data_IF_645991267775
#
_entry.id   IF_645991267775
#
_cell.length_a   1.000
_cell.length_b   1.000
_cell.length_c   1.000
_cell.angle_alpha   90.00
_cell.angle_beta   90.00
_cell.angle_gamma   90.00
#
_symmetry.space_group_name_H-M   'P 1'
#
loop_
_entity.id
_entity.type
_entity.pdbx_description
1 polymer ?
#
# COMPACT_ATOMS: atom_id res chain seq x y z
N UNK A 1 11.93 1.07 20.78
CA UNK A 1 12.47 0.40 19.22
C UNK A 1 13.47 1.57 19.30
N UNK A 2 14.44 1.36 18.95
CA UNK A 2 15.86 2.06 19.06
C UNK A 2 15.26 3.05 17.04
N UNK A 3 15.45 4.55 17.55
CA UNK A 3 15.71 4.18 15.88
C UNK A 3 16.76 5.24 15.06
N UNK A 4 16.82 5.04 13.91
CA UNK A 4 18.09 4.72 13.23
C UNK A 4 18.19 6.54 12.80
N UNK A 5 18.02 7.27 13.77
CA UNK A 5 18.09 8.60 13.39
C UNK A 5 19.96 9.60 12.95
N UNK A 6 20.84 8.76 13.82
CA UNK A 6 21.97 9.24 13.45
C UNK A 6 22.28 8.36 12.31
N UNK A 7 22.15 7.53 12.27
CA UNK A 7 22.54 6.30 10.91
C UNK A 7 21.71 6.56 9.58
N UNK A 8 21.00 7.48 9.62
CA UNK A 8 19.69 7.64 8.57
C UNK A 8 20.82 9.25 8.20
N UNK A 9 20.98 10.02 8.82
CA UNK A 9 21.41 11.43 8.69
C UNK A 9 22.88 11.21 8.51
N UNK A 10 23.41 10.08 8.81
CA UNK A 10 24.72 9.83 8.14
C UNK A 10 25.22 9.48 6.82
N UNK A 11 24.12 8.51 6.76
CA UNK A 11 23.34 8.03 5.33
C UNK A 11 23.15 9.27 4.55
N UNK A 12 22.36 9.96 4.47
CA UNK A 12 22.08 11.09 4.09
C UNK A 12 23.35 12.00 4.00
N UNK A 13 24.41 12.14 4.60
CA UNK A 13 25.46 13.15 4.38
C UNK A 13 26.58 12.41 3.72
N UNK A 14 26.65 11.29 3.37
CA UNK A 14 27.45 10.25 2.63
C UNK A 14 26.89 10.34 1.28
N UNK A 15 25.31 10.13 1.16
CA UNK A 15 24.81 9.94 -0.16
C UNK A 15 24.80 11.20 -1.24
N UNK A 16 24.86 12.33 -0.64
CA UNK A 16 24.83 13.87 -0.42
C UNK A 16 26.07 14.62 -0.83
N UNK A 17 27.30 13.39 -0.51
CA UNK A 17 28.29 14.16 -0.52
C UNK A 17 28.56 15.35 -0.02
N UNK A 18 28.10 15.59 0.90
CA UNK A 18 28.37 17.00 1.26
C UNK A 18 29.19 18.19 1.80
N UNK A 19 30.22 17.62 1.50
CA UNK A 19 31.59 17.94 1.52
C UNK A 19 32.03 18.67 0.00
N UNK A 20 31.73 17.89 -0.98
CA UNK A 20 32.05 18.30 -1.86
C UNK A 20 30.91 19.14 -2.57
N UNK A 21 29.46 19.32 -2.21
CA UNK A 21 28.39 20.17 -1.94
C UNK A 21 29.10 21.77 -1.69
N UNK A 22 29.77 21.46 -0.80
CA UNK A 22 29.97 23.23 0.24
C UNK A 22 31.30 23.95 -0.80
N UNK A 23 31.99 22.99 -1.20
CA UNK A 23 33.41 23.45 -2.13
C UNK A 23 32.85 24.04 -3.40
N UNK A 24 31.60 22.90 -4.10
CA UNK A 24 31.28 23.08 -5.25
C UNK A 24 30.34 25.02 -5.27
N UNK A 25 29.49 24.95 -4.03
CA UNK A 25 29.04 26.26 -3.94
C UNK A 25 29.72 27.40 -4.12
N UNK A 26 31.09 27.50 -2.91
CA UNK A 26 31.93 28.45 -3.26
C UNK A 26 32.36 28.62 -4.40
N UNK A 27 32.42 27.55 -5.41
CA UNK A 27 33.24 27.71 -6.91
C UNK A 27 31.67 28.53 -7.73
N UNK A 28 30.93 27.93 -7.66
CA UNK A 28 29.57 28.09 -8.27
C UNK A 28 29.95 30.15 -7.98
N UNK A 29 29.16 29.99 -6.58
CA UNK A 29 29.37 31.79 -6.54
C UNK A 29 30.38 32.71 -7.20
N UNK A 30 31.90 32.13 -7.11
CA UNK A 30 32.76 33.12 -8.20
C UNK A 30 32.29 33.01 -9.43
N UNK A 31 31.15 32.05 -9.97
CA UNK A 31 31.00 31.99 -11.38
C UNK A 31 29.40 32.77 -11.77
N UNK A 32 29.28 33.53 -10.81
CA UNK A 32 28.02 34.26 -10.64
C UNK A 32 26.68 33.19 -10.42
N UNK A 33 26.48 31.86 -9.95
CA UNK A 33 25.86 31.18 -9.84
C UNK A 33 25.10 30.75 -8.66
N UNK A 34 24.45 31.41 -7.97
CA UNK A 34 23.70 31.01 -6.79
C UNK A 34 23.25 29.21 -6.60
N UNK A 35 24.03 28.56 -5.56
CA UNK A 35 23.43 27.56 -5.00
C UNK A 35 23.47 26.99 -3.80
N UNK A 36 22.82 26.88 -3.14
CA UNK A 36 22.14 26.44 -1.61
C UNK A 36 21.70 24.70 -1.85
N UNK A 37 22.17 24.64 -0.71
CA UNK A 37 21.58 22.75 0.20
C UNK A 37 21.11 23.13 1.36
N UNK A 38 20.33 22.31 2.09
CA UNK A 38 19.79 21.96 3.61
C UNK A 38 19.58 20.19 3.61
N UNK A 39 19.42 19.90 4.76
CA UNK A 39 19.58 19.01 5.26
C UNK A 39 18.31 18.86 6.53
N UNK A 40 17.87 18.33 6.98
CA UNK A 40 16.50 17.96 7.62
C UNK A 40 16.61 16.68 7.92
N UNK A 41 15.93 16.46 9.90
CA UNK A 41 15.54 14.78 9.92
C UNK A 41 14.41 15.05 10.70
N UNK A 42 13.44 14.13 10.55
CA UNK A 42 12.10 14.27 11.06
C UNK A 42 11.65 12.84 11.56
N UNK A 43 11.09 12.90 12.61
CA UNK A 43 10.26 11.90 13.30
C UNK A 43 9.02 12.06 13.09
N UNK A 44 8.20 10.87 13.05
CA UNK A 44 6.59 11.39 12.85
C UNK A 44 5.70 10.13 13.17
N UNK A 45 5.01 10.12 14.09
CA UNK A 45 3.83 9.04 14.62
C UNK A 45 2.97 8.59 13.12
N UNK A 46 2.92 7.24 13.53
CA UNK A 46 2.36 6.61 12.14
C UNK A 46 1.56 5.66 13.07
N UNK A 47 0.61 5.20 11.97
CA UNK A 47 -0.34 4.06 12.72
C UNK A 47 -0.65 4.22 13.91
N UNK A 48 -1.43 5.11 14.70
CA UNK A 48 -2.03 5.42 15.88
C UNK A 48 -3.18 4.15 16.27
N UNK A 49 -3.14 3.90 17.48
CA UNK A 49 -3.89 2.72 17.89
C UNK A 49 -5.41 3.72 18.60
N UNK A 50 -6.16 3.19 19.30
CA UNK A 50 -7.38 3.44 19.95
C UNK A 50 -7.12 4.12 21.47
N UNK A 51 -6.27 3.60 21.93
CA UNK A 51 -5.38 4.41 22.94
C UNK A 51 -4.64 5.42 22.47
N UNK A 52 -3.77 5.79 21.42
CA UNK A 52 -3.58 7.70 20.80
C UNK A 52 -5.18 8.58 21.15
N UNK A 53 -5.88 7.93 20.57
CA UNK A 53 -7.42 8.53 20.09
C UNK A 53 -7.74 8.81 21.85
N UNK A 54 -8.13 7.25 22.30
CA UNK A 54 -9.24 7.94 23.55
C UNK A 54 -8.67 8.74 24.61
N UNK A 55 -6.99 8.86 24.59
CA UNK A 55 -6.78 10.39 25.19
C UNK A 55 -6.71 11.09 24.92
N UNK A 56 -7.32 11.31 23.96
CA UNK A 56 -6.96 12.75 23.61
C UNK A 56 -9.11 12.94 22.97
N UNK A 57 -9.66 12.27 23.39
CA UNK A 57 -11.38 12.45 22.97
C UNK A 57 -12.03 12.39 22.03
N UNK A 58 -10.87 12.03 20.85
CA UNK A 58 -11.55 12.55 19.08
C UNK A 58 -12.27 11.30 18.97
N UNK A 59 -13.57 11.94 18.21
CA UNK A 59 -14.28 11.26 17.66
C UNK A 59 -13.52 10.57 16.61
N UNK A 60 -13.02 9.90 15.95
CA UNK A 60 -12.09 9.16 14.90
C UNK A 60 -12.30 7.62 15.40
N UNK A 61 -12.87 7.39 13.70
CA UNK A 61 -12.65 5.86 13.81
C UNK A 61 -11.04 5.25 13.87
N UNK A 62 -9.92 4.77 14.65
CA UNK A 62 -9.24 4.05 14.81
C UNK A 62 -8.63 2.64 14.18
N UNK A 63 -9.55 2.10 13.10
CA UNK A 63 -9.93 0.90 12.34
C UNK A 63 -10.07 1.83 11.18
N UNK A 64 -9.48 1.04 10.38
CA UNK A 64 -10.17 0.71 8.62
C UNK A 64 -10.72 -0.21 8.48
N UNK A 65 -11.01 -0.31 7.23
CA UNK A 65 -11.72 -1.36 6.63
C UNK A 65 -11.71 -1.78 4.89
N UNK A 66 -11.79 -3.10 4.33
CA UNK A 66 -11.88 -2.96 2.95
C UNK A 66 -12.46 -3.80 2.86
N UNK A 67 -13.05 -3.66 1.71
CA UNK A 67 -14.01 -4.85 0.66
C UNK A 67 -13.43 -4.92 -0.62
N UNK A 68 -13.18 -6.27 -0.73
CA UNK A 68 -12.69 -6.90 -1.94
C UNK A 68 -13.47 -8.31 -2.90
N UNK A 69 -13.77 -8.27 -4.00
CA UNK A 69 -14.66 -8.99 -5.31
C UNK A 69 -13.86 -9.10 -6.24
N UNK A 70 -13.87 -10.59 -6.69
CA UNK A 70 -13.59 -10.98 -8.01
C UNK A 70 -14.53 -10.99 -8.82
N UNK A 71 -14.73 -10.42 -9.72
CA UNK A 71 -15.77 -9.81 -11.02
C UNK A 71 -16.22 -10.91 -11.92
N UNK A 72 -17.29 -11.01 -12.66
CA UNK A 72 -17.09 -12.15 -13.59
C UNK A 72 -16.31 -12.05 -14.70
N UNK A 73 -15.48 -10.70 -15.12
CA UNK A 73 -14.49 -10.29 -15.74
C UNK A 73 -13.39 -11.27 -15.32
N UNK A 74 -13.23 -11.78 -14.28
CA UNK A 74 -11.61 -11.73 -13.67
C UNK A 74 -10.91 -10.94 -13.37
N UNK A 75 -11.43 -9.03 -13.39
CA UNK A 75 -11.07 -8.39 -12.47
C UNK A 75 -11.40 -8.42 -11.61
N UNK A 76 -10.80 -7.81 -10.22
CA UNK A 76 -10.73 -7.39 -8.78
C UNK A 76 -11.34 -6.06 -8.61
N UNK A 77 -11.59 -6.14 -7.70
CA UNK A 77 -12.57 -4.84 -7.33
C UNK A 77 -12.59 -4.70 -5.58
N UNK A 78 -11.51 -3.40 -5.50
CA UNK A 78 -11.10 -3.27 -3.87
C UNK A 78 -12.17 -1.75 -3.59
N UNK A 79 -12.17 -1.92 -2.53
CA UNK A 79 -13.12 -0.69 -2.13
C UNK A 79 -12.52 -0.49 -0.22
N UNK A 80 -11.92 0.30 -0.31
CA UNK A 80 -10.91 0.84 1.33
C UNK A 80 -11.51 2.30 1.64
N UNK A 81 -11.81 2.42 3.07
CA UNK A 81 -11.96 3.47 3.76
C UNK A 81 -10.73 4.54 3.90
N UNK A 82 -9.76 4.18 3.38
CA UNK A 82 -8.45 4.96 3.05
C UNK A 82 -8.73 6.37 2.03
N UNK A 83 -8.35 7.31 2.48
CA UNK A 83 -8.77 8.27 1.32
C UNK A 83 -6.96 8.81 0.28
N UNK A 84 -7.23 8.93 -0.69
CA UNK A 84 -6.35 9.28 -1.53
C UNK A 84 -6.23 11.07 -1.56
N UNK A 85 -5.19 11.56 -1.42
CA UNK A 85 -4.32 13.29 -1.20
C UNK A 85 -3.19 13.26 -1.82
N UNK A 86 -2.77 12.29 -3.19
CA UNK A 86 -1.96 12.88 -3.67
C UNK A 86 -0.90 11.98 -3.80
N UNK A 87 -0.12 11.08 -2.30
CA UNK A 87 0.81 9.99 -1.89
C UNK A 87 0.30 9.07 -2.50
N UNK A 88 -0.26 8.39 -3.44
CA UNK A 88 0.20 7.40 -3.94
C UNK A 88 -0.62 5.77 -3.02
N UNK A 89 -1.71 5.98 -2.39
CA UNK A 89 -2.47 4.97 -1.77
C UNK A 89 -2.91 4.49 -2.57
N UNK A 90 -3.91 4.67 -3.77
CA UNK A 90 -4.50 3.92 -4.36
C UNK A 90 -3.16 2.87 -5.20
N UNK A 91 -2.11 3.50 -5.52
CA UNK A 91 -1.31 2.38 -6.07
C UNK A 91 -0.98 1.23 -5.13
N UNK A 92 -0.26 1.72 -3.74
CA UNK A 92 -0.03 0.92 -2.35
C UNK A 92 -1.59 -0.34 -2.21
N UNK A 93 -2.51 0.13 -2.31
CA UNK A 93 -3.76 -0.80 -2.29
C UNK A 93 -3.54 -1.66 -3.45
N UNK A 94 -3.55 -1.62 -4.72
CA UNK A 94 -3.25 -2.36 -5.60
C UNK A 94 -2.16 -3.09 -5.53
N UNK A 95 -0.97 -2.88 -5.08
CA UNK A 95 0.10 -3.45 -4.90
C UNK A 95 -0.14 -4.42 -3.58
N UNK A 96 -0.57 -4.32 -2.54
CA UNK A 96 -0.71 -5.44 -1.23
C UNK A 96 -2.17 -6.35 -2.07
N UNK A 97 -3.25 -5.90 -2.62
CA UNK A 97 -3.93 -6.20 -3.33
C UNK A 97 -3.73 -7.77 -4.44
N UNK A 98 -2.89 -7.08 -4.88
CA UNK A 98 -2.23 -8.08 -6.04
C UNK A 98 -0.89 -8.84 -6.02
N UNK A 99 -0.26 -8.48 -4.91
CA UNK A 99 0.57 -9.57 -4.57
C UNK A 99 0.17 -10.72 -3.51
N UNK A 100 -0.99 -10.16 -2.79
CA UNK A 100 -1.54 -11.61 -1.96
C UNK A 100 -2.52 -12.46 -2.77
N UNK A 101 -3.48 -11.43 -3.49
CA UNK A 101 -4.10 -12.61 -4.81
C UNK A 101 -3.19 -13.36 -6.02
N UNK A 102 -2.05 -13.03 -5.98
CA UNK A 102 -0.96 -13.56 -7.39
C UNK A 102 -1.91 -13.06 -8.15
N UNK A 103 -2.07 -11.99 -8.74
CA UNK A 103 -3.23 -11.24 -9.99
C UNK A 103 -1.90 -10.45 -9.86
N UNK A 104 -2.39 -10.03 -11.55
CA UNK A 104 -1.46 -8.30 -12.32
C UNK A 104 -2.23 -7.03 -11.97
N UNK A 105 -1.42 -6.46 -11.29
CA UNK A 105 -2.04 -4.88 -10.59
C UNK A 105 -2.72 -4.41 -11.58
N UNK A 106 -2.58 -4.39 -12.84
CA UNK A 106 -3.48 -3.73 -13.70
C UNK A 106 -5.09 -4.07 -13.60
N UNK A 107 -5.35 -5.54 -13.61
CA UNK A 107 -6.48 -6.29 -12.94
C UNK A 107 -7.02 -5.90 -11.58
N UNK A 108 -6.68 -4.91 -10.99
CA UNK A 108 -7.37 -4.56 -9.56
C UNK A 108 -8.13 -3.15 -9.87
N UNK A 109 -8.93 -2.62 -9.22
CA UNK A 109 -9.55 -1.60 -9.87
C UNK A 109 -9.55 -1.12 -8.20
N UNK A 110 -9.40 0.29 -7.96
CA UNK A 110 -9.66 0.64 -6.24
C UNK A 110 -10.79 1.62 -6.27
N UNK A 111 -11.22 2.18 -5.47
CA UNK A 111 -12.37 2.85 -4.85
C UNK A 111 -11.98 3.44 -3.47
N UNK A 112 -11.62 5.08 -3.42
CA UNK A 112 -11.52 5.50 -2.39
C UNK A 112 -11.99 6.74 -1.98
N UNK A 113 -12.14 6.42 -1.10
CA UNK A 113 -13.06 8.42 -0.39
C UNK A 113 -14.54 8.33 -0.71
N UNK A 114 -15.06 7.36 -0.99
CA UNK A 114 -16.60 7.27 -1.52
C UNK A 114 -17.30 6.77 -0.41
N UNK A 115 -18.01 7.25 0.80
CA UNK A 115 -18.61 6.86 2.27
C UNK A 115 -19.81 6.34 1.76
N UNK A 116 -20.16 6.02 0.47
CA UNK A 116 -21.61 5.24 -0.35
C UNK A 116 -20.87 3.82 -0.71
N UNK A 117 -19.90 3.45 -0.87
CA UNK A 117 -19.20 2.13 -1.77
C UNK A 117 -18.08 1.79 -0.67
N UNK A 118 -17.40 2.39 0.24
CA UNK A 118 -16.16 1.90 1.20
C UNK A 118 -16.76 1.59 2.42
N UNK A 119 -16.27 0.56 3.08
CA UNK A 119 -16.48 0.52 4.62
C UNK A 119 -16.21 1.32 5.64
N UNK A 120 -16.68 1.74 6.50
CA UNK A 120 -16.51 2.22 7.61
C UNK A 120 -15.04 2.73 8.16
N UNK A 121 -14.64 3.64 8.17
CA UNK A 121 -13.19 3.78 8.32
C UNK A 121 -12.73 5.20 8.90
N UNK A 122 -11.44 5.40 9.79
CA UNK A 122 -10.77 6.82 9.46
C UNK A 122 -10.12 7.23 8.71
N UNK A 123 -10.14 6.92 7.48
CA UNK A 123 -9.42 7.96 6.52
C UNK A 123 -8.45 7.96 6.78
N UNK A 124 -7.37 8.71 5.89
CA UNK A 124 -6.07 8.80 5.49
C UNK A 124 -5.63 10.37 6.60
N UNK A 125 -4.95 10.14 7.20
CA UNK A 125 -4.24 10.76 8.23
C UNK A 125 -2.97 10.05 9.30
N UNK A 126 -2.17 10.95 10.14
CA UNK A 126 -1.18 10.49 10.92
C UNK A 126 -0.79 8.84 10.42
N UNK A 127 0.13 9.06 9.03
CA UNK A 127 0.82 8.03 8.32
C UNK A 127 -0.05 6.36 8.81
N UNK A 128 -1.25 6.71 8.17
CA UNK A 128 -2.30 5.23 8.58
C UNK A 128 -2.78 4.19 7.58
N UNK A 129 -1.98 5.22 6.31
CA UNK A 129 -2.63 4.62 4.72
C UNK A 129 -2.39 3.38 4.88
N UNK A 130 -0.77 2.97 4.50
CA UNK A 130 -0.28 1.61 4.07
C UNK A 130 -0.55 1.34 5.50
N UNK A 131 -0.04 1.53 6.87
CA UNK A 131 -0.51 -0.08 7.59
C UNK A 131 -1.46 -0.27 8.42
N UNK A 132 -2.13 0.85 8.52
CA UNK A 132 -3.98 0.34 9.03
C UNK A 132 -4.59 -0.15 7.61
N UNK A 133 -4.76 0.42 7.01
CA UNK A 133 -5.83 0.61 5.97
C UNK A 133 -4.92 -0.63 4.54
N UNK A 134 -3.49 -0.96 5.11
CA UNK A 134 -3.04 -2.07 4.19
C UNK A 134 -3.26 -3.32 4.69
N UNK A 135 -3.17 -2.90 5.84
CA UNK A 135 -3.66 -4.41 6.75
C UNK A 135 -5.01 -5.01 6.39
N UNK A 136 -6.14 -3.84 6.74
CA UNK A 136 -7.31 -4.14 6.46
C UNK A 136 -7.71 -4.81 4.63
N UNK A 137 -6.64 -4.53 3.88
CA UNK A 137 -6.77 -4.72 2.30
C UNK A 137 -5.86 -6.00 2.53
N UNK A 138 -5.07 -6.31 3.06
CA UNK A 138 -4.21 -7.64 3.38
C UNK A 138 -4.93 -8.73 3.59
N UNK A 139 -5.70 -8.17 4.65
CA UNK A 139 -6.66 -9.52 5.42
C UNK A 139 -8.06 -9.69 4.77
N UNK A 140 -8.49 -8.54 4.30
CA UNK A 140 -9.48 -9.52 2.82
C UNK A 140 -9.12 -9.98 1.79
N UNK A 141 -8.00 -9.69 1.12
CA UNK A 141 -7.43 -10.27 0.08
C UNK A 141 -7.30 -11.91 0.19
N UNK A 142 -6.08 -11.80 1.82
CA UNK A 142 -6.23 -13.49 1.85
C UNK A 142 -7.81 -14.24 1.92
N UNK A 143 -9.04 -13.88 2.62
CA UNK A 143 -9.92 -14.13 2.95
C UNK A 143 -10.58 -14.61 1.54
N UNK A 144 -10.37 -13.36 0.52
CA UNK A 144 -11.20 -13.63 -1.10
C UNK A 144 -10.29 -14.78 -1.74
N UNK A 145 -8.57 -14.87 -1.19
CA UNK A 145 -7.78 -16.16 -2.38
C UNK A 145 -8.33 -17.28 -1.59
N UNK A 146 -8.31 -17.83 -0.47
CA UNK A 146 -9.23 -18.80 0.00
C UNK A 146 -10.33 -18.41 -0.48
N UNK A 147 -11.29 -18.42 -0.45
CA UNK A 147 -12.39 -18.59 -1.42
C UNK A 147 -12.64 -19.30 -2.72
N UNK A 148 -11.52 -18.43 -3.46
CA UNK A 148 -11.00 -18.75 -5.04
C UNK A 148 -10.29 -19.92 -4.55
N UNK A 149 -9.52 -20.28 -3.95
CA UNK A 149 -8.51 -21.56 -3.88
C UNK A 149 -10.01 -22.56 -3.41
N UNK A 150 -10.56 -22.79 -2.40
CA UNK A 150 -11.92 -23.83 -1.76
C UNK A 150 -13.21 -24.01 -3.56
N UNK A 151 -13.22 -22.62 -3.94
CA UNK A 151 -14.05 -22.92 -5.31
C UNK A 151 -13.15 -23.71 -6.20
N UNK A 152 -11.52 -23.42 -6.39
CA UNK A 152 -11.09 -23.99 -7.43
C UNK A 152 -11.03 -25.53 -7.11
N UNK A 153 -10.61 -25.79 -5.82
CA UNK A 153 -10.60 -27.23 -5.36
C UNK A 153 -11.46 -27.80 -5.72
N UNK A 154 -12.90 -26.96 -5.85
CA UNK A 154 -14.43 -28.05 -5.89
C UNK A 154 -14.07 -28.25 -7.31
N UNK A 155 -14.50 -27.24 -8.29
CA UNK A 155 -14.45 -27.17 -9.51
C UNK A 155 -13.06 -28.18 -9.68
N UNK A 156 -11.85 -28.33 -10.15
CA UNK A 156 -11.02 -29.00 -10.47
C UNK A 156 -10.58 -30.59 -9.59
N UNK A 157 -11.52 -30.36 -8.77
CA UNK A 157 -11.91 -31.93 -8.39
C UNK A 157 -10.83 -32.35 -7.52
N UNK A 158 -9.74 -31.46 -6.52
CA UNK A 158 -8.53 -31.58 -6.20
C UNK A 158 -8.83 -30.86 -4.52
N UNK A 159 -7.33 -30.95 -3.69
CA UNK A 159 -7.06 -30.45 -2.37
C UNK A 159 -6.78 -29.27 -2.70
N UNK A 160 -6.90 -28.03 -2.13
CA UNK A 160 -6.79 -26.74 -2.11
C UNK A 160 -5.35 -26.34 -1.71
N UNK A 161 -4.27 -27.28 -1.15
CA UNK A 161 -3.39 -27.09 -0.37
C UNK A 161 -2.38 -27.25 -1.85
N UNK A 162 -2.86 -28.18 -2.80
CA UNK A 162 -2.06 -28.51 -4.17
C UNK A 162 -2.18 -27.32 -5.46
N UNK A 163 -3.34 -26.25 -4.69
CA UNK A 163 -3.40 -24.96 -5.50
C UNK A 163 -2.83 -23.68 -4.97
N UNK A 164 -2.27 -22.76 -6.18
CA UNK A 164 -2.03 -21.72 -5.78
C UNK A 164 -3.10 -20.36 -7.18
N UNK A 165 -2.43 -19.13 -6.56
CA UNK A 165 -3.09 -17.93 -8.03
C UNK A 165 -1.86 -17.88 -8.00
N UNK A 166 -1.11 -17.37 -9.50
CA UNK A 166 -0.27 -16.76 -9.94
C UNK A 166 -0.75 -16.01 -11.30
N UNK A 167 -0.55 -15.07 -11.79
CA UNK A 167 -0.96 -14.13 -12.90
C UNK A 167 -2.59 -14.40 -12.91
N UNK A 168 -3.40 -14.03 -12.87
CA UNK A 168 -4.72 -14.17 -12.26
C UNK A 168 -5.18 -15.64 -13.77
N UNK A 169 -4.43 -16.63 -12.66
CA UNK A 169 -4.82 -18.10 -12.67
C UNK A 169 -4.86 -18.65 -11.79
N UNK A 170 -5.88 -19.38 -11.39
CA UNK A 170 -5.42 -20.71 -10.35
C UNK A 170 -4.72 -22.25 -11.19
N UNK A 171 -3.21 -22.16 -10.36
CA UNK A 171 -2.52 -23.02 -11.07
C UNK A 171 -2.23 -24.07 -9.81
N UNK A 172 -2.02 -25.46 -10.34
CA UNK A 172 -1.62 -26.59 -9.59
C UNK A 172 -0.06 -26.26 -8.85
N UNK A 173 0.19 -26.32 -8.01
CA UNK A 173 1.89 -26.22 -7.30
C UNK A 173 2.71 -27.01 -7.87
N UNK A 174 1.67 -28.41 -8.37
CA UNK A 174 2.93 -29.50 -9.32
C UNK A 174 2.98 -29.65 -10.63
N UNK A 175 2.11 -28.70 -11.00
CA UNK A 175 2.37 -28.52 -12.66
C UNK A 175 0.63 -29.01 -13.21
N UNK A 176 0.22 -28.98 -14.21
CA UNK A 176 -0.65 -29.20 -15.06
C UNK A 176 -1.50 -27.90 -15.10
N UNK A 177 -3.09 -28.37 -15.74
CA UNK A 177 -3.86 -27.73 -16.44
C UNK A 177 -4.58 -26.82 -15.07
N UNK A 178 -4.66 -25.24 -14.77
CA UNK A 178 -5.28 -24.65 -14.01
C UNK A 178 -6.94 -23.93 -14.65
N UNK A 179 -6.89 -23.08 -13.82
CA UNK A 179 -8.64 -22.12 -14.37
C UNK A 179 -8.33 -20.79 -14.37
N UNK A 180 -8.54 -20.46 -15.00
CA UNK A 180 -8.24 -18.64 -15.28
C UNK A 180 -9.68 -17.94 -14.05
N UNK A 181 -9.05 -16.86 -13.37
CA UNK A 181 -10.09 -16.35 -12.67
C UNK A 181 -11.38 -15.78 -13.22
N UNK A 182 -11.18 -15.48 -14.59
CA UNK A 182 -12.23 -15.06 -15.41
C UNK A 182 -13.44 -16.50 -15.40
N UNK A 183 -12.91 -17.18 -15.86
CA UNK A 183 -13.62 -18.86 -15.85
C UNK A 183 -14.12 -19.31 -14.72
N UNK A 184 -13.48 -19.27 -13.81
CA UNK A 184 -14.18 -19.45 -12.16
C UNK A 184 -15.04 -18.77 -12.09
N UNK A 185 -15.07 -17.26 -12.10
CA UNK A 185 -16.09 -16.70 -11.68
C UNK A 185 -17.09 -16.74 -12.45
N UNK A 186 -17.23 -16.44 -14.08
CA UNK A 186 -18.09 -17.23 -14.58
C UNK A 186 -19.08 -18.24 -14.19
N UNK A 187 -18.09 -19.32 -13.66
CA UNK A 187 -18.79 -20.45 -13.32
C UNK A 187 -19.17 -20.01 -12.23
N UNK A 188 -19.38 -19.63 -11.48
CA UNK A 188 -19.91 -18.97 -9.99
C UNK A 188 -21.28 -18.31 -10.22
N UNK A 189 -21.23 -17.44 -11.56
CA UNK A 189 -22.11 -16.28 -11.19
C UNK A 189 -23.33 -16.44 -12.09
N UNK A 190 -23.05 -17.48 -13.48
CA UNK A 190 -23.64 -17.85 -14.50
C UNK A 190 -23.84 -18.82 -14.46
N UNK A 191 -23.10 -20.01 -14.13
CA UNK A 191 -23.35 -21.59 -14.30
C UNK A 191 -23.27 -22.38 -12.92
N UNK A 192 -23.95 -21.46 -11.60
CA UNK A 192 -23.42 -22.27 -9.94
C UNK A 192 -24.20 -23.48 -10.31
N UNK A 193 -25.09 -23.85 -11.07
CA UNK A 193 -25.65 -25.37 -10.95
C UNK A 193 -24.14 -26.18 -11.51
N UNK A 194 -23.26 -25.89 -12.08
CA UNK A 194 -22.43 -27.01 -12.40
C UNK A 194 -21.34 -27.08 -11.07
N UNK A 195 -21.54 -26.21 -10.36
CA UNK A 195 -20.83 -26.56 -8.84
C UNK A 195 -21.13 -27.93 -7.83
N UNK A 196 -19.99 -28.54 -7.49
CA UNK A 196 -20.38 -29.33 -6.66
C UNK A 196 -21.45 -28.93 -5.34
N UNK A 197 -22.34 -29.93 -4.92
CA UNK A 197 -23.08 -29.39 -4.09
C UNK A 197 -22.15 -28.91 -2.46
N UNK A 198 -22.61 -28.09 -1.66
CA UNK A 198 -22.24 -27.51 -0.66
C UNK A 198 -20.86 -26.43 -1.19
N UNK A 199 -20.41 -26.33 -2.16
CA UNK A 199 -19.49 -25.27 -2.78
C UNK A 199 -20.10 -24.19 -2.09
N UNK A 200 -19.12 -23.38 -0.84
CA UNK A 200 -19.17 -22.11 -0.65
C UNK A 200 -18.93 -21.54 -2.09
N UNK A 201 -19.77 -20.67 -2.77
CA UNK A 201 -19.53 -19.75 -4.30
C UNK A 201 -19.44 -17.99 -3.66
N UNK A 202 -18.98 -17.91 -2.45
CA UNK A 202 -18.35 -16.50 -2.25
C UNK A 202 -17.89 -15.44 -2.91
N UNK A 203 -17.57 -14.97 -3.84
CA UNK A 203 -16.21 -14.63 -4.18
C UNK A 203 -16.13 -12.46 -3.74
N UNK A 204 -16.94 -12.50 -2.56
CA UNK A 204 -16.65 -10.86 -2.11
C UNK A 204 -15.72 -11.30 -0.59
N UNK A 205 -14.75 -10.60 -0.05
CA UNK A 205 -14.77 -10.43 1.29
C UNK A 205 -14.26 -9.10 1.92
N UNK A 206 -14.76 -8.91 3.10
CA UNK A 206 -14.66 -7.71 3.74
C UNK A 206 -13.70 -7.71 4.94
N UNK A 207 -13.28 -7.08 5.71
CA UNK A 207 -11.78 -7.05 6.40
C UNK A 207 -11.58 -5.63 6.83
N UNK A 208 -11.51 -5.66 8.56
CA UNK A 208 -11.20 -4.34 8.97
C UNK A 208 -9.90 -4.67 10.06
N UNK A 209 -8.91 -3.23 10.04
CA UNK A 209 -7.54 -3.81 11.18
C UNK A 209 -7.81 -2.27 11.81
N UNK A 210 -7.09 -3.41 13.33
CA UNK A 210 -7.12 -2.22 14.57
C UNK A 210 -6.01 -2.42 15.17
N UNK A 211 -5.20 -1.31 15.38
CA UNK A 211 -3.74 -2.00 16.05
C UNK A 211 -4.19 -1.88 17.88
N UNK A 212 -3.41 -2.81 17.84
CA UNK A 212 -3.80 -3.66 19.18
C UNK A 212 -2.86 -3.13 20.57
N UNK A 213 -2.39 -2.82 21.77
CA UNK A 213 -1.67 -2.68 22.90
C UNK A 213 -0.45 -1.96 22.41
N UNK A 214 -0.76 -1.15 21.70
CA UNK A 214 0.66 0.00 21.37
C UNK A 214 -0.32 1.32 20.99
N UNK A 215 -0.14 2.55 21.82
CA UNK A 215 -0.47 4.05 21.13
C UNK A 215 -0.71 4.00 19.73
N UNK A 216 0.88 3.85 19.16
CA UNK A 216 1.30 4.58 18.05
C UNK A 216 2.79 3.66 17.79
N UNK A 217 3.46 3.77 16.30
CA UNK A 217 4.96 3.62 16.34
C UNK A 217 5.06 4.62 15.68
N UNK A 218 6.26 5.15 15.78
CA UNK A 218 7.00 5.74 14.78
C UNK A 218 7.90 5.69 13.69
N UNK A 219 8.10 6.70 12.82
CA UNK A 219 8.91 6.53 12.09
C UNK A 219 9.90 7.58 11.51
N UNK A 220 11.42 7.21 11.21
CA UNK A 220 12.55 8.35 10.79
C UNK A 220 12.77 8.78 9.32
N UNK A 221 12.93 9.43 9.19
CA UNK A 221 13.85 10.13 7.66
C UNK A 221 14.79 11.04 7.78
N UNK A 222 15.53 11.20 6.81
CA UNK A 222 17.08 12.42 7.09
C UNK A 222 16.65 12.57 5.67
N UNK A 223 16.16 14.10 5.17
CA UNK A 223 16.43 14.38 3.48
C UNK A 223 17.13 15.29 3.32
N UNK A 224 17.51 16.19 2.07
CA UNK A 224 18.59 16.96 1.46
C UNK A 224 17.47 16.97 0.13
N UNK A 225 18.03 18.41 0.34
CA UNK A 225 17.79 19.31 -1.06
C UNK A 225 19.28 20.05 -1.13
N UNK A 226 19.34 20.37 -2.64
CA UNK A 226 19.56 20.94 -3.35
C UNK A 226 19.51 21.97 -3.90
N UNK A 227 19.37 23.52 -4.14
CA UNK A 227 19.10 24.42 -4.99
C UNK A 227 19.43 25.27 -6.29
N UNK A 228 19.30 25.77 -6.93
CA UNK A 228 19.77 27.17 -8.03
C UNK A 228 18.64 27.92 -7.99
N UNK A 229 19.23 29.53 -7.74
CA UNK A 229 18.28 30.54 -7.21
C UNK A 229 19.00 31.45 -9.32
N UNK A 230 18.22 31.98 -10.12
CA UNK A 230 18.38 32.61 -10.88
C UNK A 230 18.60 34.29 -10.24
N UNK A 231 19.26 34.69 -10.48
CA UNK A 231 20.29 36.07 -9.90
C UNK A 231 18.95 37.04 -10.61
N UNK A 232 18.59 36.72 -11.83
CA UNK A 232 17.64 38.17 -12.65
C UNK A 232 16.52 38.37 -11.94
N UNK A 233 16.10 36.80 -11.84
CA UNK A 233 14.31 36.40 -12.10
C UNK A 233 13.88 36.20 -10.15
N UNK A 234 14.79 35.41 -9.40
CA UNK A 234 14.66 35.09 -8.43
C UNK A 234 13.96 33.59 -8.10
N UNK A 235 14.04 33.26 -9.43
CA UNK A 235 13.07 31.72 -9.35
C UNK A 235 14.28 30.70 -8.80
N UNK A 236 13.44 29.76 -7.43
CA UNK A 236 14.37 28.72 -7.02
C UNK A 236 13.88 27.53 -8.19
N UNK A 237 15.03 26.80 -8.23
CA UNK A 237 15.34 25.38 -9.20
C UNK A 237 15.48 24.61 -8.07
N UNK A 238 14.77 23.34 -8.33
CA UNK A 238 15.68 21.98 -7.28
C UNK A 238 16.16 21.16 -8.43
N UNK A 239 17.56 21.15 -7.87
CA UNK A 239 18.19 20.67 -8.87
C UNK A 239 18.45 18.90 -8.32
N UNK A 240 18.49 18.34 -7.16
CA UNK A 240 18.51 17.58 -6.73
C UNK A 240 17.82 17.13 -5.30
N UNK A 241 17.25 15.85 -4.80
CA UNK A 241 16.39 15.68 -3.72
C UNK A 241 17.10 14.16 -3.44
N UNK A 242 17.03 14.18 -2.17
CA UNK A 242 17.75 12.96 -1.37
C UNK A 242 16.93 12.59 -0.31
N UNK A 243 16.38 11.01 -0.13
CA UNK A 243 15.68 10.83 1.03
C UNK A 243 16.45 9.36 1.31
N UNK A 244 16.74 9.71 2.90
CA UNK A 244 16.66 8.10 3.51
C UNK A 244 15.49 8.04 4.78
N UNK A 245 15.00 6.91 4.28
CA UNK A 245 13.70 6.39 5.11
C UNK A 245 13.97 5.46 5.94
N UNK A 246 13.64 5.39 7.49
CA UNK A 246 13.56 3.76 7.71
C UNK A 246 12.05 3.60 8.48
#
# INVERSE_FOLDING_TARGET
>A
EDLSHEESMDKLLEIMDIKEKEAQKEEDFKKGVLTGHGVISMCEVTNPSPLFYGVGGAHISSQDGASIRLEGSGAIHLSSSITEQGQGTEAIMKQIAADQLGVKMNSVRVTLGDTDATPYGGGTWASRGAGIGGEAVLKAARKLKDNILNIAAAIMQTEKDTLDVENNNVIRKNGGEGISLQKLAETVYYRGHELPKGTNAELLATASFLIEGIPFVFTNSAMGCQVSIDQDTGIIKINKFWAVED
#
